data_IF_553115587154
#
_entry.id   IF_553115587154
#
_cell.length_a   1.000
_cell.length_b   1.000
_cell.length_c   1.000
_cell.angle_alpha   90.00
_cell.angle_beta   90.00
_cell.angle_gamma   90.00
#
_symmetry.space_group_name_H-M   'P 1'
#
loop_
_entity.id
_entity.type
_entity.pdbx_description
1 polymer ?
#
# COMPACT_ATOMS: atom_id res chain seq x y z
N UNK A 1 -13.73 35.31 26.07
CA UNK A 1 -12.43 34.74 26.06
C UNK A 1 -12.64 34.03 24.72
N UNK A 2 -13.38 34.64 23.40
CA UNK A 2 -13.23 33.75 22.25
C UNK A 2 -12.71 34.68 21.45
N UNK A 3 -12.92 36.10 21.63
CA UNK A 3 -11.89 37.26 20.98
C UNK A 3 -10.63 37.20 21.15
N UNK A 4 -10.43 36.65 21.99
CA UNK A 4 -8.26 36.53 22.34
C UNK A 4 -8.04 35.64 21.77
N UNK A 5 -8.49 34.40 21.35
CA UNK A 5 -8.07 32.97 20.99
C UNK A 5 -8.51 33.54 19.48
N UNK A 6 -9.31 33.95 18.39
CA UNK A 6 -9.30 34.65 17.30
C UNK A 6 -8.22 35.54 17.07
N UNK A 7 -7.89 36.18 17.70
CA UNK A 7 -6.71 37.28 17.55
C UNK A 7 -5.38 36.82 17.62
N UNK A 8 -5.09 35.42 18.11
CA UNK A 8 -4.19 34.87 18.42
C UNK A 8 -4.02 33.75 17.14
N UNK A 9 -5.11 33.15 16.86
CA UNK A 9 -4.85 32.44 15.44
C UNK A 9 -4.56 33.30 14.21
N UNK A 10 -5.20 34.67 14.43
CA UNK A 10 -4.96 35.21 12.84
C UNK A 10 -3.13 35.63 12.91
N UNK A 11 -3.04 36.19 14.12
CA UNK A 11 -1.61 36.19 14.00
C UNK A 11 -0.52 35.26 13.63
N UNK A 12 -0.79 33.77 14.40
CA UNK A 12 0.07 32.62 14.22
C UNK A 12 -0.41 32.69 12.52
N UNK A 13 -1.59 32.67 12.03
CA UNK A 13 -1.40 32.71 10.76
C UNK A 13 -0.24 33.59 9.45
N UNK A 14 -0.59 34.99 10.01
CA UNK A 14 0.28 35.70 9.41
C UNK A 14 1.74 35.48 9.62
N UNK A 15 2.20 34.86 10.77
CA UNK A 15 3.26 34.83 11.33
C UNK A 15 4.22 33.70 9.62
N UNK A 16 3.01 32.64 9.54
CA UNK A 16 3.63 30.85 9.11
C UNK A 16 2.68 30.81 8.21
N UNK A 17 2.36 31.65 6.89
CA UNK A 17 1.45 30.98 6.08
C UNK A 17 1.80 30.34 5.32
N UNK A 18 2.85 29.59 5.02
CA UNK A 18 3.52 28.30 4.15
C UNK A 18 2.79 27.07 5.64
N UNK A 19 3.49 27.03 6.63
CA UNK A 19 3.16 26.03 7.65
C UNK A 19 1.57 25.78 7.75
N UNK A 20 0.74 26.98 7.82
CA UNK A 20 -0.75 26.49 7.41
C UNK A 20 -1.18 26.09 6.13
N UNK A 21 -0.88 26.30 5.14
CA UNK A 21 -1.23 25.84 4.17
C UNK A 21 -0.94 24.36 4.00
N UNK A 22 0.12 23.98 4.44
CA UNK A 22 0.47 22.82 4.74
C UNK A 22 -0.51 21.96 5.61
N UNK A 23 -0.61 22.39 6.44
CA UNK A 23 -1.53 22.00 7.59
C UNK A 23 -3.18 21.77 7.02
N UNK A 24 -3.40 22.82 6.62
CA UNK A 24 -4.67 22.49 5.56
C UNK A 24 -4.98 21.46 4.75
N UNK A 25 -3.74 21.34 3.85
CA UNK A 25 -3.63 20.69 2.97
C UNK A 25 -3.84 18.97 3.64
N UNK A 26 -2.78 19.02 4.10
CA UNK A 26 -2.74 17.75 5.13
C UNK A 26 -4.57 17.47 5.66
N UNK A 27 -4.89 18.12 6.31
CA UNK A 27 -6.17 17.89 6.57
C UNK A 27 -7.22 17.70 6.02
N UNK A 28 -7.22 18.32 4.65
CA UNK A 28 -7.88 18.14 3.43
C UNK A 28 -7.95 16.46 3.00
N UNK A 29 -6.85 16.07 2.58
CA UNK A 29 -5.86 14.66 2.65
C UNK A 29 -6.27 14.21 3.67
N UNK A 30 -6.67 14.20 4.41
CA UNK A 30 -7.47 13.23 5.26
C UNK A 30 -8.61 13.28 5.40
N UNK A 31 -9.26 14.47 5.29
CA UNK A 31 -10.96 14.13 5.12
C UNK A 31 -11.51 13.53 3.89
N UNK A 32 -10.43 13.78 2.70
CA UNK A 32 -10.99 13.35 1.23
C UNK A 32 -10.78 11.71 1.50
N UNK A 33 -9.53 11.37 1.97
CA UNK A 33 -9.06 9.95 2.31
C UNK A 33 -10.41 8.75 3.19
N UNK A 34 -10.84 9.97 4.45
CA UNK A 34 -11.81 9.76 5.25
C UNK A 34 -13.25 9.69 4.60
N UNK A 35 -13.33 10.43 3.60
CA UNK A 35 -14.44 10.06 2.89
C UNK A 35 -14.90 8.96 1.94
N UNK A 36 -13.30 8.72 1.19
CA UNK A 36 -13.56 7.63 0.20
C UNK A 36 -13.62 6.39 1.04
N UNK A 37 -13.39 5.76 2.18
CA UNK A 37 -13.28 5.02 3.16
C UNK A 37 -15.13 4.68 3.24
N UNK A 38 -15.46 5.79 4.24
CA UNK A 38 -17.18 5.54 4.46
C UNK A 38 -18.00 5.66 3.44
N UNK A 39 -17.71 5.94 1.76
CA UNK A 39 -18.34 5.73 0.58
C UNK A 39 -18.58 4.33 0.01
N UNK A 40 -17.15 3.54 0.00
CA UNK A 40 -16.73 2.25 -0.33
C UNK A 40 -17.55 1.57 0.67
N UNK A 41 -17.41 1.71 1.77
CA UNK A 41 -17.98 0.99 2.89
C UNK A 41 -19.62 1.03 3.02
N UNK A 42 -19.88 1.83 2.91
CA UNK A 42 -21.35 1.88 2.45
C UNK A 42 -22.00 1.34 1.13
N UNK A 43 -21.23 1.51 -0.02
CA UNK A 43 -21.89 0.66 -1.17
C UNK A 43 -21.45 -1.01 -1.01
N UNK A 44 -20.14 -1.11 -1.00
CA UNK A 44 -20.12 -2.75 -0.66
C UNK A 44 -20.87 -3.43 0.46
N UNK A 45 -20.90 -2.94 1.58
CA UNK A 45 -21.58 -3.59 2.47
C UNK A 45 -23.45 -2.99 2.30
N UNK A 46 -23.99 -2.56 1.36
CA UNK A 46 -25.22 -2.81 0.80
C UNK A 46 -25.23 -3.53 -0.03
N UNK A 47 -24.27 -4.04 -0.96
CA UNK A 47 -24.57 -5.08 -2.19
C UNK A 47 -23.64 -6.17 -1.61
N UNK A 48 -22.80 -6.56 -1.18
CA UNK A 48 -22.18 -7.74 -0.82
C UNK A 48 -22.97 -8.19 0.11
N UNK A 49 -24.09 -7.75 1.54
CA UNK A 49 -24.84 -8.14 2.34
C UNK A 49 -26.05 -8.72 1.31
N UNK A 50 -26.77 -8.25 0.46
CA UNK A 50 -28.17 -8.58 -0.39
C UNK A 50 -27.73 -9.49 -1.22
N UNK A 51 -26.38 -9.46 -1.93
CA UNK A 51 -25.98 -11.04 -1.99
C UNK A 51 -25.45 -12.02 -1.42
N UNK A 52 -24.88 -12.08 -0.21
CA UNK A 52 -24.74 -12.99 0.39
C UNK A 52 -25.86 -13.30 1.13
N UNK A 53 -26.59 -12.87 1.45
CA UNK A 53 -28.15 -13.67 2.35
C UNK A 53 -28.76 -14.46 1.26
N UNK A 54 -28.37 -14.42 0.06
CA UNK A 54 -29.45 -15.72 -0.92
C UNK A 54 -28.27 -16.60 -1.89
N UNK A 55 -27.12 -16.30 -1.50
CA UNK A 55 -26.31 -16.91 -2.25
C UNK A 55 -25.24 -18.39 -1.53
N UNK A 56 -24.71 -17.72 -0.41
CA UNK A 56 -23.37 -18.14 0.72
C UNK A 56 -23.97 -19.03 1.65
N UNK A 57 -23.66 -19.62 1.88
CA UNK A 57 -23.88 -20.74 3.47
C UNK A 57 -23.64 -19.68 4.43
N UNK A 58 -22.16 -19.28 4.30
CA UNK A 58 -21.71 -18.49 5.79
C UNK A 58 -22.51 -17.46 6.35
N UNK A 59 -22.29 -16.96 7.57
CA UNK A 59 -23.24 -15.81 8.00
C UNK A 59 -22.86 -14.53 7.44
N UNK A 60 -23.78 -13.56 7.48
CA UNK A 60 -23.12 -11.99 6.70
C UNK A 60 -22.37 -11.49 7.70
N UNK A 61 -21.80 -11.98 8.91
CA UNK A 61 -20.98 -11.37 9.55
C UNK A 61 -19.67 -11.96 9.58
N UNK A 62 -19.38 -13.51 9.52
CA UNK A 62 -18.52 -13.54 8.90
C UNK A 62 -17.49 -13.06 7.72
N UNK A 63 -18.73 -13.09 6.58
CA UNK A 63 -18.38 -12.91 5.10
C UNK A 63 -18.03 -11.46 5.40
N UNK A 64 -18.64 -10.28 5.97
CA UNK A 64 -18.26 -8.88 5.87
C UNK A 64 -16.51 -9.13 6.52
N UNK A 65 -16.74 -9.74 7.73
CA UNK A 65 -15.17 -9.93 8.76
C UNK A 65 -14.36 -10.50 7.54
N UNK A 66 -14.06 -11.20 6.78
CA UNK A 66 -13.24 -12.23 5.75
C UNK A 66 -13.06 -10.81 4.66
N UNK A 67 -13.78 -10.19 4.12
CA UNK A 67 -13.48 -9.16 3.34
C UNK A 67 -13.06 -7.95 4.04
N UNK A 68 -13.55 -7.43 5.16
CA UNK A 68 -12.39 -6.33 6.35
C UNK A 68 -11.39 -6.97 6.31
N UNK A 69 -10.79 -8.35 6.78
CA UNK A 69 -9.95 -8.82 7.04
C UNK A 69 -8.58 -8.95 5.59
N UNK A 70 -9.07 -9.20 4.60
CA UNK A 70 -8.26 -8.70 3.33
C UNK A 70 -8.31 -7.39 2.99
N UNK A 71 -9.71 -6.42 3.44
CA UNK A 71 -8.62 -5.17 3.13
C UNK A 71 -7.75 -4.27 3.76
N UNK A 72 -7.59 -5.33 4.86
CA UNK A 72 -6.32 -4.67 5.99
C UNK A 72 -5.15 -4.96 5.65
N UNK A 73 -4.77 -6.11 4.86
CA UNK A 73 -3.89 -6.61 4.19
C UNK A 73 -3.22 -5.89 3.10
N UNK A 74 -4.53 -5.55 2.59
CA UNK A 74 -4.30 -3.90 1.20
C UNK A 74 -3.86 -3.12 1.70
N UNK A 75 -4.52 -2.49 2.93
CA UNK A 75 -4.42 -1.05 3.74
C UNK A 75 -2.65 -1.27 4.06
N UNK A 76 -2.14 -2.41 4.67
CA UNK A 76 -1.02 -2.43 5.37
C UNK A 76 0.30 -2.96 4.17
N UNK A 77 -0.37 -3.21 2.97
CA UNK A 77 0.56 -3.05 2.13
C UNK A 77 0.52 -1.65 1.25
N UNK A 78 -0.09 -0.69 1.29
CA UNK A 78 -0.52 0.22 0.98
C UNK A 78 0.56 1.43 1.91
N UNK A 79 0.29 1.08 3.23
CA UNK A 79 0.97 1.60 4.15
C UNK A 79 2.69 1.39 4.28
N UNK A 80 2.94 0.49 3.83
CA UNK A 80 4.50 -0.06 3.32
C UNK A 80 4.81 0.58 1.96
N UNK A 81 4.23 0.54 0.53
CA UNK A 81 4.91 0.84 0.07
C UNK A 81 4.75 3.02 -0.17
N UNK A 82 4.10 3.33 0.86
CA UNK A 82 3.68 4.71 0.99
C UNK A 82 4.66 5.13 1.62
N UNK A 83 5.61 4.18 2.93
CA UNK A 83 6.45 4.51 3.62
C UNK A 83 8.02 4.10 3.62
N UNK A 84 7.74 3.55 2.45
CA UNK A 84 9.03 3.32 1.68
C UNK A 84 10.23 3.94 1.55
N UNK A 85 10.20 5.11 1.45
CA UNK A 85 11.76 6.08 0.71
C UNK A 85 11.52 6.54 2.35
N UNK A 86 10.88 6.81 3.21
CA UNK A 86 11.22 6.83 4.87
C UNK A 86 11.70 6.52 5.62
N UNK A 87 11.41 4.83 5.17
CA UNK A 87 11.98 3.79 6.09
C UNK A 87 13.43 2.73 5.28
N UNK A 88 13.38 3.31 4.21
CA UNK A 88 15.12 2.97 3.55
C UNK A 88 15.89 4.22 3.36
N UNK A 89 17.04 3.81 3.42
CA UNK A 89 18.46 4.88 3.18
C UNK A 89 18.51 5.06 1.57
N UNK A 90 18.30 4.36 0.95
CA UNK A 90 18.93 4.23 -0.25
C UNK A 90 18.99 5.90 -1.04
N UNK A 91 19.95 6.17 -1.54
CA UNK A 91 20.43 7.57 -2.67
C UNK A 91 19.16 7.58 -3.86
N UNK A 92 18.11 6.71 -4.29
CA UNK A 92 17.67 6.73 -5.48
C UNK A 92 16.40 5.62 -5.33
N UNK A 93 15.10 5.98 -6.20
CA UNK A 93 14.23 4.94 -5.72
C UNK A 93 13.33 4.87 -7.05
N UNK A 94 12.61 3.97 -7.28
CA UNK A 94 11.85 3.27 -8.80
C UNK A 94 11.10 2.97 -8.16
N UNK A 95 9.77 3.02 -8.32
CA UNK A 95 8.59 2.43 -8.41
C UNK A 95 7.51 1.77 -9.73
N UNK A 96 7.45 0.97 -9.52
CA UNK A 96 6.39 0.08 -11.10
C UNK A 96 5.47 -0.88 -9.98
N UNK A 97 4.61 -0.19 -9.73
CA UNK A 97 3.13 -0.43 -8.89
C UNK A 97 1.88 -0.59 -9.65
N UNK A 98 0.83 -1.92 -9.56
CA UNK A 98 0.07 -1.54 -10.07
C UNK A 98 -1.03 -1.64 -8.45
N UNK A 99 -2.19 -1.44 -9.12
CA UNK A 99 -3.61 -1.13 -8.54
C UNK A 99 -3.48 -1.76 -7.22
N UNK A 100 -4.16 -1.69 -6.03
CA UNK A 100 -4.13 -2.10 -4.97
C UNK A 100 -5.35 -2.44 -4.88
N UNK A 101 -6.17 -3.44 -5.51
CA UNK A 101 -7.16 -3.80 -5.60
C UNK A 101 -8.05 -4.68 -5.49
N UNK A 102 -8.87 -5.73 -4.96
CA UNK A 102 -9.74 -6.65 -5.54
C UNK A 102 -10.98 -6.55 -5.56
N UNK A 103 -11.86 -7.69 -6.29
CA UNK A 103 -13.35 -7.94 -6.24
C UNK A 103 -13.75 -9.09 -5.55
N UNK A 104 -14.46 -7.83 -4.54
CA UNK A 104 -15.06 -8.87 -3.02
C UNK A 104 -15.79 -9.44 -3.37
N UNK A 105 -16.64 -9.81 -4.49
CA UNK A 105 -17.51 -11.43 -5.16
C UNK A 105 -16.91 -11.94 -5.24
N UNK A 106 -15.88 -12.00 -6.10
CA UNK A 106 -14.48 -13.08 -6.28
C UNK A 106 -13.68 -13.40 -4.96
N UNK A 107 -13.35 -12.58 -4.65
CA UNK A 107 -13.22 -13.02 -2.95
C UNK A 107 -13.84 -14.48 -1.98
N UNK A 108 -15.16 -13.37 -1.58
CA UNK A 108 -16.06 -14.27 -1.26
C UNK A 108 -16.48 -15.74 -1.72
N UNK A 109 -16.57 -15.75 -3.45
CA UNK A 109 -16.76 -16.97 -4.20
C UNK A 109 -16.02 -18.01 -3.69
N UNK A 110 -14.16 -17.29 -3.98
CA UNK A 110 -13.37 -18.54 -3.68
C UNK A 110 -13.43 -18.95 -2.53
N UNK A 111 -13.29 -18.14 -1.56
CA UNK A 111 -13.83 -18.77 0.15
C UNK A 111 -14.42 -20.22 0.26
N UNK A 112 -15.67 -19.54 -0.06
CA UNK A 112 -17.04 -20.54 0.03
C UNK A 112 -16.82 -21.71 -1.02
N UNK A 113 -15.67 -21.56 -2.24
CA UNK A 113 -15.41 -22.72 -3.21
C UNK A 113 -14.53 -23.94 -2.18
N UNK A 114 -13.36 -23.30 -1.80
CA UNK A 114 -12.31 -23.59 -1.22
C UNK A 114 -12.64 -24.37 -0.08
N UNK A 115 -13.76 -23.72 1.31
CA UNK A 115 -14.37 -24.38 1.94
C UNK A 115 -15.54 -24.79 1.97
N UNK A 116 -16.16 -26.40 2.17
CA UNK A 116 -17.34 -26.84 2.40
C UNK A 116 -18.09 -26.32 3.31
N UNK A 117 -18.93 -26.12 2.94
CA UNK A 117 -20.13 -25.49 3.69
C UNK A 117 -20.29 -24.07 4.23
N UNK A 118 -20.53 -23.81 5.40
CA UNK A 118 -20.20 -22.05 6.41
C UNK A 118 -19.18 -22.29 7.03
N UNK A 119 -18.39 -21.51 6.69
CA UNK A 119 -16.84 -21.12 7.42
C UNK A 119 -17.33 -19.90 8.41
N UNK A 120 -16.07 -19.58 9.15
CA UNK A 120 -16.03 -18.48 10.05
C UNK A 120 -14.89 -17.69 9.78
N UNK A 121 -14.82 -16.10 10.01
CA UNK A 121 -13.68 -15.33 9.58
C UNK A 121 -12.45 -16.08 10.08
N UNK A 122 -12.22 -16.87 11.17
CA UNK A 122 -11.01 -17.42 12.14
C UNK A 122 -10.93 -18.37 11.19
N UNK A 123 -11.80 -19.44 10.34
CA UNK A 123 -11.01 -20.81 10.28
C UNK A 123 -10.38 -20.32 8.70
N UNK A 124 -10.62 -19.12 8.09
CA UNK A 124 -10.63 -18.92 6.41
C UNK A 124 -8.86 -17.60 6.48
N UNK A 125 -8.91 -17.10 7.92
CA UNK A 125 -7.62 -16.04 8.38
C UNK A 125 -6.09 -16.96 7.15
N UNK A 126 -5.79 -18.43 7.03
CA UNK A 126 -5.14 -18.62 6.47
C UNK A 126 -5.16 -18.63 4.81
N UNK A 127 -6.48 -18.94 4.38
CA UNK A 127 -6.84 -18.82 3.21
C UNK A 127 -6.50 -17.37 2.30
N UNK A 128 -6.90 -16.65 3.52
CA UNK A 128 -7.38 -14.80 2.92
C UNK A 128 -5.54 -14.85 2.80
N UNK A 129 -4.81 -15.15 3.71
CA UNK A 129 -3.23 -14.47 3.51
C UNK A 129 -2.44 -15.28 2.56
N UNK A 130 -3.17 -16.48 1.93
CA UNK A 130 -2.87 -17.19 0.42
C UNK A 130 -2.83 -16.57 -0.62
N UNK A 131 -4.37 -16.48 -0.79
CA UNK A 131 -4.64 -15.59 -1.81
C UNK A 131 -4.30 -14.36 -1.92
N UNK A 132 -3.73 -13.66 -1.07
CA UNK A 132 -3.21 -12.27 -0.82
C UNK A 132 -1.42 -12.59 -1.67
N UNK A 133 -1.20 -13.11 -0.66
CA UNK A 133 0.35 -13.57 -1.72
C UNK A 133 0.64 -13.99 -3.23
N UNK A 134 -0.93 -14.65 -3.43
CA UNK A 134 -0.77 -15.03 -4.72
C UNK A 134 -1.52 -13.99 -5.49
N UNK A 135 -1.90 -12.75 -5.57
CA UNK A 135 -2.41 -11.85 -6.15
C UNK A 135 -1.71 -10.85 -5.69
N UNK A 136 -0.45 -10.48 -5.05
CA UNK A 136 0.13 -9.46 -5.00
C UNK A 136 1.66 -9.59 -4.82
N UNK A 137 2.22 -9.60 -5.71
CA UNK A 137 3.84 -10.11 -5.99
C UNK A 137 4.80 -9.03 -5.52
N UNK A 138 5.11 -8.63 -4.54
CA UNK A 138 6.04 -7.34 -3.89
C UNK A 138 7.56 -7.97 -4.71
N UNK A 139 8.44 -7.61 -5.57
CA UNK A 139 9.68 -7.12 -5.57
C UNK A 139 10.55 -6.20 -5.41
N UNK A 140 11.55 -6.47 -4.88
CA UNK A 140 12.45 -5.51 -4.23
C UNK A 140 13.94 -5.56 -4.48
N UNK A 141 14.58 -4.85 -5.38
CA UNK A 141 16.07 -5.00 -5.84
C UNK A 141 16.70 -3.67 -5.83
N UNK A 142 18.08 -3.98 -5.10
CA UNK A 142 18.82 -2.89 -5.15
C UNK A 142 20.00 -3.04 -6.04
N UNK A 143 20.36 -2.26 -6.51
CA UNK A 143 21.46 -2.03 -7.31
C UNK A 143 22.34 -0.59 -6.77
N UNK A 144 23.63 -1.47 -6.40
CA UNK A 144 24.78 -0.51 -6.13
C UNK A 144 25.81 0.29 -7.44
N UNK A 145 25.73 0.97 -7.33
CA UNK A 145 26.70 1.67 -8.59
C UNK A 145 27.91 2.93 -7.89
N UNK A 146 29.03 2.18 -8.42
CA UNK A 146 30.00 3.14 -7.64
C UNK A 146 30.09 4.74 -8.92
N UNK A 147 29.71 5.29 -7.93
CA UNK A 147 30.31 6.68 -8.61
C UNK A 147 31.68 7.96 -8.10
N UNK A 148 31.81 8.86 -8.27
CA UNK A 148 32.60 9.47 -7.91
C UNK A 148 32.24 10.86 -8.01
N UNK A 149 33.24 11.71 -7.11
CA UNK A 149 33.37 13.13 -7.00
C UNK A 149 34.66 13.59 -7.34
N UNK A 150 35.19 14.79 -7.86
CA UNK A 150 36.56 15.46 -7.62
C UNK A 150 36.58 16.17 -6.22
N UNK A 151 37.59 15.57 -5.16
CA UNK A 151 37.86 16.75 -4.23
C UNK A 151 38.90 17.42 -4.53
N UNK A 152 39.27 18.76 -4.30
CA UNK A 152 40.84 19.49 -4.30
C UNK A 152 41.56 19.13 -2.99
N UNK A 153 42.49 18.92 -2.74
CA UNK A 153 43.35 19.56 -1.74
C UNK A 153 44.86 20.29 -2.04
N UNK A 154 44.93 21.61 -1.30
CA UNK A 154 45.60 22.48 -1.32
C UNK A 154 46.55 22.66 -0.40
N UNK A 155 47.82 22.48 -0.46
CA UNK A 155 48.77 22.63 0.67
C UNK A 155 49.78 23.68 -0.51
N UNK A 156 50.83 24.22 0.86
CA UNK A 156 51.84 25.15 0.84
C UNK A 156 53.13 24.40 0.81
N UNK A 157 53.97 24.62 -0.06
CA UNK A 157 55.65 23.86 -0.21
C UNK A 157 56.10 24.75 0.51
N UNK A 158 57.73 24.46 1.04
CA UNK A 158 58.44 25.23 2.50
C UNK A 158 59.00 26.12 1.56
N UNK A 159 59.03 26.21 0.34
CA UNK A 159 59.29 27.67 -0.65
C UNK A 159 58.14 28.90 -0.59
N UNK A 160 56.66 28.52 0.51
CA UNK A 160 55.88 29.00 0.41
C UNK A 160 54.79 29.63 -0.64
N UNK A 161 54.99 28.63 -1.99
CA UNK A 161 54.38 28.06 -3.10
C UNK A 161 53.02 26.99 -2.87
N UNK A 162 51.77 27.96 -3.48
CA UNK A 162 50.72 27.34 -3.52
C UNK A 162 50.29 25.83 -4.52
N UNK A 163 50.48 24.59 -3.97
CA UNK A 163 49.79 23.85 -4.98
C UNK A 163 48.51 23.21 -4.62
N UNK A 164 47.94 22.60 -5.55
CA UNK A 164 46.25 22.30 -5.59
C UNK A 164 46.29 20.69 -6.22
N UNK A 165 45.60 19.79 -5.87
CA UNK A 165 45.90 18.49 -6.26
C UNK A 165 44.50 18.66 -6.23
N UNK A 166 43.93 17.70 -7.77
CA UNK A 166 42.44 17.15 -7.89
C UNK A 166 42.62 15.70 -7.69
N UNK A 167 41.81 15.21 -6.99
CA UNK A 167 41.76 13.28 -6.92
C UNK A 167 40.12 12.88 -6.88
N UNK A 168 39.84 12.11 -7.56
CA UNK A 168 38.60 11.37 -7.59
C UNK A 168 38.46 10.87 -5.74
N UNK A 169 37.54 10.38 -5.35
CA UNK A 169 36.66 9.93 -4.22
C UNK A 169 35.53 9.62 -4.67
N UNK A 170 35.63 7.76 -5.03
CA UNK A 170 35.25 7.07 -4.83
C UNK A 170 33.84 6.20 -3.31
N UNK A 171 32.06 6.23 -4.18
CA UNK A 171 31.18 5.97 -3.14
C UNK A 171 30.15 5.23 -3.77
N UNK A 172 29.92 4.10 -3.43
CA UNK A 172 28.52 3.64 -3.30
C UNK A 172 27.34 4.43 -3.49
N UNK A 173 26.61 3.94 -4.54
CA UNK A 173 25.35 4.70 -4.56
C UNK A 173 24.35 3.61 -4.88
N UNK A 174 23.24 3.98 -3.84
CA UNK A 174 21.99 2.83 -3.93
C UNK A 174 21.24 2.98 -4.65
N UNK A 175 21.07 2.44 -5.46
CA UNK A 175 19.29 2.11 -6.06
C UNK A 175 18.63 1.46 -6.02
N UNK A 176 17.11 1.60 -5.87
CA UNK A 176 16.38 1.00 -5.37
C UNK A 176 15.36 0.66 -6.32
N UNK A 177 14.85 -0.70 -6.89
CA UNK A 177 13.60 -0.75 -7.50
C UNK A 177 12.79 -1.58 -6.80
N UNK A 178 11.41 -1.20 -6.63
CA UNK A 178 10.19 -1.73 -6.09
C UNK A 178 9.31 -1.85 -7.15
N UNK A 179 8.77 -2.94 -7.32
CA UNK A 179 7.97 -3.56 -8.22
C UNK A 179 6.77 -4.33 -7.35
N UNK A 180 5.39 -3.96 -7.68
CA UNK A 180 4.25 -4.74 -7.36
C UNK A 180 3.52 -4.89 -8.47
N UNK A 181 3.37 -6.06 -8.56
CA UNK A 181 2.67 -6.91 -9.55
C UNK A 181 1.34 -7.73 -8.99
N UNK A 182 0.02 -6.93 -9.40
CA UNK A 182 -1.30 -7.30 -8.74
C UNK A 182 -1.79 -8.53 -10.02
N UNK A 183 -2.03 -9.44 -9.65
CA UNK A 183 -2.08 -10.91 -11.02
C UNK A 183 -3.61 -10.82 -10.83
N UNK A 184 -4.59 -9.75 -10.61
CA UNK A 184 -5.75 -9.84 -10.49
C UNK A 184 -6.60 -11.70 -9.19
N UNK A 185 -7.28 -11.36 -8.72
CA UNK A 185 -7.77 -12.14 -7.96
C UNK A 185 -8.73 -13.21 -8.94
N UNK A 186 -9.09 -12.68 -9.61
CA UNK A 186 -10.58 -13.54 -10.46
C UNK A 186 -9.07 -14.51 -11.38
N UNK A 187 -7.85 -14.42 -11.46
CA UNK A 187 -7.10 -15.20 -12.04
C UNK A 187 -6.68 -16.51 -11.16
N UNK A 188 -7.01 -16.26 -10.04
CA UNK A 188 -6.07 -17.10 -8.92
C UNK A 188 -6.45 -18.81 -8.90
N UNK A 189 -7.96 -18.50 -9.09
CA UNK A 189 -8.71 -20.28 -9.26
C UNK A 189 -8.13 -21.04 -9.89
N UNK A 190 -7.66 -20.84 -11.13
CA UNK A 190 -7.29 -21.57 -12.04
C UNK A 190 -6.19 -22.43 -12.10
N UNK A 191 -5.65 -21.61 -11.02
CA UNK A 191 -4.01 -22.27 -10.47
C UNK A 191 -3.86 -22.92 -9.14
N UNK A 192 -5.00 -22.74 -8.47
CA UNK A 192 -5.25 -23.03 -6.86
C UNK A 192 -6.58 -24.15 -6.65
N UNK A 193 -7.25 -24.24 -7.34
CA UNK A 193 -8.28 -25.04 -6.93
C UNK A 193 -8.89 -26.61 -7.71
N UNK A 194 -8.90 -27.17 -7.30
CA UNK A 194 -8.94 -28.81 -7.68
C UNK A 194 -10.01 -28.56 -8.95
N UNK A 195 -10.33 -29.27 -9.89
CA UNK A 195 -11.81 -29.15 -10.58
C UNK A 195 -13.27 -29.39 -10.06
N UNK A 196 -13.04 -29.78 -9.03
CA UNK A 196 -14.38 -30.01 -8.27
C UNK A 196 -14.72 -28.80 -7.55
N UNK A 197 -13.37 -28.09 -7.00
CA UNK A 197 -13.43 -26.57 -6.43
C UNK A 197 -13.81 -25.51 -7.39
N UNK A 198 -13.40 -25.43 -8.67
CA UNK A 198 -13.47 -24.46 -9.75
C UNK A 198 -14.98 -24.73 -10.27
N UNK A 199 -15.67 -25.76 -10.04
CA UNK A 199 -16.91 -26.09 -10.77
C UNK A 199 -17.92 -26.02 -9.23
N UNK A 200 -17.64 -25.38 -8.21
CA UNK A 200 -18.36 -24.73 -7.23
C UNK A 200 -18.21 -23.08 -7.28
N UNK A 201 -16.61 -22.77 -7.46
CA UNK A 201 -16.54 -21.31 -7.65
C UNK A 201 -17.32 -20.98 -8.74
N UNK A 202 -17.48 -21.67 -9.77
CA UNK A 202 -18.30 -20.95 -11.52
C UNK A 202 -19.68 -20.97 -10.95
N UNK A 203 -20.07 -21.75 -9.92
CA UNK A 203 -21.57 -21.75 -9.51
C UNK A 203 -21.52 -20.41 -8.61
N UNK A 204 -20.52 -20.28 -7.66
CA UNK A 204 -20.97 -18.89 -6.86
C UNK A 204 -21.02 -17.58 -7.74
N UNK A 205 -19.97 -17.77 -8.68
CA UNK A 205 -19.63 -16.52 -9.57
C UNK A 205 -21.00 -16.11 -10.93
N UNK A 206 -22.00 -17.21 -10.90
CA UNK A 206 -23.31 -16.93 -11.62
C UNK A 206 -24.32 -16.58 -11.13
N UNK A 207 -24.15 -16.43 -9.77
CA UNK A 207 -25.57 -16.08 -9.05
C UNK A 207 -25.51 -14.71 -8.58
#
# INVERSE_FOLDING_TARGET
TTEKLAARTLAFVKRHPVGVIIALACCLLIFSLQSCVSSMASVGNGLVGAVAASTYVSEDADILGAEAAYCALEDELREYLASYERTHGYDEYHFDLDEIEHDPYVLISMLSALHEGAWTVDEVQGTLQSLFEKQYILTEEVVVEERYYYETDTWTDDEGNTHTDRYRVYYDYYISYVTLENFNLSHVPIYTMSEEQLSRYALYMAT
#
